data_IF_351475700403
#
_entry.id   IF_351475700403
#
_cell.length_a   1.000
_cell.length_b   1.000
_cell.length_c   1.000
_cell.angle_alpha   90.00
_cell.angle_beta   90.00
_cell.angle_gamma   90.00
#
_symmetry.space_group_name_H-M   'P 1'
#
loop_
_entity.id
_entity.type
_entity.pdbx_description
1 polymer ?
#
# COMPACT_ATOMS: atom_id res chain seq x y z
N UNK A 1 -12.39 -4.77 2.16
CA UNK A 1 -12.67 -3.44 1.89
C UNK A 1 -11.86 -2.62 2.77
N UNK A 2 -11.39 -1.63 2.79
CA UNK A 2 -10.48 -1.04 3.81
C UNK A 2 -10.55 0.23 3.24
N UNK A 3 -10.11 1.41 4.43
CA UNK A 3 -9.85 2.71 3.96
C UNK A 3 -8.48 3.46 4.25
N UNK A 4 -8.20 4.47 3.64
CA UNK A 4 -6.95 5.17 3.72
C UNK A 4 -6.86 5.47 5.41
N UNK A 5 -5.80 5.05 5.93
CA UNK A 5 -5.47 5.10 7.41
C UNK A 5 -6.07 3.60 8.56
N UNK A 6 -6.47 2.79 7.47
CA UNK A 6 -6.49 1.66 8.58
C UNK A 6 -5.43 0.76 8.24
N UNK A 7 -5.33 0.03 9.29
CA UNK A 7 -4.59 -1.42 9.51
C UNK A 7 -5.15 -1.92 8.89
N UNK A 8 -3.50 -2.53 7.81
CA UNK A 8 -3.96 -3.81 6.77
C UNK A 8 -3.17 -5.04 7.34
N UNK A 9 -3.19 -6.59 7.27
CA UNK A 9 -2.05 -7.48 6.99
C UNK A 9 -1.79 -7.70 5.44
N UNK A 10 -0.12 -7.61 5.50
CA UNK A 10 0.47 -7.94 4.14
C UNK A 10 0.78 -9.47 4.45
N UNK A 11 0.61 -10.04 3.18
CA UNK A 11 0.76 -11.42 2.91
C UNK A 11 1.62 -11.52 1.71
N UNK A 12 2.96 -12.72 2.30
CA UNK A 12 3.66 -12.35 0.88
C UNK A 12 2.89 -14.31 0.49
N UNK A 13 3.66 -14.86 -0.54
CA UNK A 13 2.81 -16.68 -0.99
C UNK A 13 2.76 -17.30 0.16
N UNK A 14 3.49 -17.34 1.08
CA UNK A 14 4.23 -18.37 1.92
C UNK A 14 3.05 -17.86 3.46
N UNK A 15 2.47 -16.57 3.55
CA UNK A 15 1.89 -16.17 4.86
C UNK A 15 2.10 -15.18 5.19
N UNK A 16 1.20 -14.55 6.13
CA UNK A 16 1.33 -13.08 6.41
C UNK A 16 2.97 -12.77 7.56
N UNK A 17 3.41 -11.79 6.54
CA UNK A 17 4.77 -11.37 7.26
C UNK A 17 4.93 -9.70 7.80
N UNK A 18 3.57 -9.02 7.41
CA UNK A 18 3.57 -7.86 8.15
C UNK A 18 2.15 -7.02 9.04
N UNK A 19 1.89 -6.14 9.29
CA UNK A 19 0.99 -5.91 9.52
C UNK A 19 1.22 -3.74 9.22
N UNK A 20 0.76 -3.05 8.60
CA UNK A 20 1.06 -1.53 8.35
C UNK A 20 -0.46 -0.87 8.21
N UNK A 21 0.05 0.68 8.39
CA UNK A 21 -1.42 1.79 7.71
C UNK A 21 -1.01 1.53 6.52
N UNK A 22 -2.23 2.08 5.95
CA UNK A 22 -2.20 2.02 4.25
C UNK A 22 -2.76 2.95 4.39
N UNK A 23 -1.74 3.59 3.14
CA UNK A 23 -2.25 5.02 2.41
C UNK A 23 -3.40 4.78 1.71
N UNK A 24 -3.99 4.37 1.25
CA UNK A 24 -5.13 4.29 -0.19
C UNK A 24 -5.91 3.32 0.46
N UNK A 25 -7.38 3.74 -0.19
CA UNK A 25 -8.42 2.72 -0.10
C UNK A 25 -8.21 1.53 -0.64
N UNK A 26 -8.89 0.69 -0.78
CA UNK A 26 -9.08 -0.77 -1.40
C UNK A 26 -9.06 -0.80 -3.15
N UNK A 27 -9.98 0.16 -3.91
CA UNK A 27 -10.44 0.81 -5.06
C UNK A 27 -9.00 1.21 -5.48
N UNK A 28 -8.36 2.45 -5.07
CA UNK A 28 -7.79 3.05 -5.43
C UNK A 28 -6.03 2.43 -5.53
N UNK A 29 -5.78 1.46 -4.20
CA UNK A 29 -4.54 0.27 -4.30
C UNK A 29 -5.18 -0.54 -5.76
N UNK A 30 -5.95 -0.79 -5.69
CA UNK A 30 -5.99 -2.06 -6.98
C UNK A 30 -6.02 -1.39 -8.24
N UNK A 31 -6.07 0.42 -8.66
CA UNK A 31 -5.94 0.53 -9.96
C UNK A 31 -4.71 0.54 -10.14
N UNK A 32 -3.56 1.01 -9.12
CA UNK A 32 -2.35 1.42 -8.99
C UNK A 32 -1.30 -0.03 -8.94
N UNK A 33 -1.89 -1.21 -8.81
CA UNK A 33 -1.40 -2.04 -8.21
C UNK A 33 -0.01 -2.84 -9.21
N UNK A 34 0.98 -2.90 -9.14
CA UNK A 34 2.12 -3.36 -10.27
C UNK A 34 2.53 -1.62 -11.14
N UNK A 35 2.18 -1.03 -10.36
CA UNK A 35 2.93 0.17 -11.15
C UNK A 35 3.93 0.88 -9.91
N UNK A 36 5.07 1.23 -10.68
CA UNK A 36 5.88 2.27 -9.99
C UNK A 36 5.53 3.60 -9.53
N UNK A 37 6.33 4.29 -8.73
CA UNK A 37 6.02 5.52 -8.62
C UNK A 37 6.15 6.62 -9.73
N UNK A 38 6.83 6.55 -10.20
CA UNK A 38 7.43 7.16 -11.63
C UNK A 38 6.56 7.30 -13.15
N UNK A 39 5.69 5.59 -12.75
CA UNK A 39 5.14 5.45 -13.63
C UNK A 39 3.63 6.07 -13.33
N UNK A 40 3.35 5.97 -12.33
CA UNK A 40 2.12 6.63 -12.08
C UNK A 40 2.03 8.54 -12.15
N UNK A 41 3.54 9.21 -11.70
CA UNK A 41 3.73 10.40 -11.97
C UNK A 41 3.06 11.15 -13.42
N UNK A 42 3.91 9.72 -14.09
CA UNK A 42 3.51 10.02 -15.73
C UNK A 42 1.95 10.01 -16.37
N UNK A 43 0.90 9.43 -15.45
CA UNK A 43 -0.10 9.34 -15.41
C UNK A 43 -0.90 10.35 -14.92
N UNK A 44 -0.12 11.09 -14.63
CA UNK A 44 -0.95 12.65 -13.87
C UNK A 44 -1.62 11.89 -12.39
N UNK A 45 -1.14 11.10 -11.92
CA UNK A 45 -1.43 10.88 -10.91
C UNK A 45 -1.20 11.75 -9.16
N UNK A 46 -1.68 12.48 -9.09
CA UNK A 46 -0.67 13.33 -8.22
C UNK A 46 -0.90 12.24 -6.57
N UNK A 47 0.17 13.20 -5.58
CA UNK A 47 0.10 12.69 -4.47
C UNK A 47 0.80 11.81 -4.35
N UNK A 48 1.38 10.68 -5.06
CA UNK A 48 1.87 9.39 -5.17
C UNK A 48 2.59 9.32 -3.63
N UNK A 49 2.23 8.50 -3.19
CA UNK A 49 3.03 7.84 -1.66
C UNK A 49 2.89 6.46 -1.86
N UNK A 50 3.99 5.84 -0.88
CA UNK A 50 3.76 4.75 -0.55
C UNK A 50 2.69 3.32 -0.32
N UNK A 51 2.81 2.14 -0.58
CA UNK A 51 1.36 1.78 -0.08
C UNK A 51 1.16 1.85 1.49
N UNK A 52 2.20 1.57 2.03
CA UNK A 52 2.39 1.45 3.68
C UNK A 52 3.85 2.22 3.87
N UNK A 53 3.96 3.17 4.54
CA UNK A 53 4.99 3.98 4.96
C UNK A 53 6.14 3.01 6.04
N UNK A 54 7.24 2.83 5.96
CA UNK A 54 8.17 2.26 6.55
C UNK A 54 7.87 2.28 8.32
N UNK A 55 7.73 3.40 8.87
CA UNK A 55 7.17 3.89 9.77
C UNK A 55 6.28 3.54 10.27
N UNK A 56 5.08 3.14 9.35
CA UNK A 56 3.77 2.48 9.96
C UNK A 56 3.57 1.28 9.68
N UNK A 57 4.37 0.34 9.36
CA UNK A 57 4.87 -1.05 9.38
C UNK A 57 5.55 -1.99 9.93
N UNK A 58 4.87 -2.77 10.96
CA UNK A 58 4.98 -3.51 11.84
C UNK A 58 5.53 -5.25 11.57
N UNK A 59 6.58 -5.47 11.09
CA UNK A 59 6.81 -6.95 10.73
C UNK A 59 6.02 -8.06 12.05
N UNK A 60 5.78 -9.19 11.19
CA UNK A 60 5.45 -10.43 11.86
C UNK A 60 6.71 -10.91 12.33
N UNK A 61 7.24 -11.25 13.20
CA UNK A 61 8.65 -11.98 13.95
C UNK A 61 8.45 -13.38 13.86
#
# INVERSE_FOLDING_TARGET
HFDAGDVVDIASPTGLVARGIVSYDADSLAAIAGRSAPELEGTGWEHVRPVVHRDDLAPLL
#
